data_IF_851729807101
#
_entry.id   IF_851729807101
#
_cell.length_a   1.000
_cell.length_b   1.000
_cell.length_c   1.000
_cell.angle_alpha   90.00
_cell.angle_beta   90.00
_cell.angle_gamma   90.00
#
_symmetry.space_group_name_H-M   'P 1'
#
loop_
_entity.id
_entity.type
_entity.pdbx_description
1 polymer ?
#
# COMPACT_ATOMS: atom_id res chain seq x y z
N UNK A 1 36.25 -7.02 -24.59
CA UNK A 1 35.81 -7.15 -22.72
C UNK A 1 34.74 -6.43 -22.36
N UNK A 2 34.53 -5.45 -22.65
CA UNK A 2 33.27 -4.52 -22.03
C UNK A 2 32.37 -5.32 -22.24
N UNK A 3 31.89 -5.75 -23.38
CA UNK A 3 30.74 -6.45 -23.99
C UNK A 3 30.35 -7.84 -22.46
N UNK A 4 31.17 -8.13 -22.06
CA UNK A 4 30.88 -9.70 -21.24
C UNK A 4 30.84 -9.05 -20.01
N UNK A 5 31.49 -7.42 -19.59
CA UNK A 5 31.77 -7.04 -18.09
C UNK A 5 30.45 -6.61 -18.24
N UNK A 6 29.59 -5.74 -18.72
CA UNK A 6 28.33 -5.52 -19.08
C UNK A 6 27.14 -6.61 -18.88
N UNK A 7 27.40 -7.31 -19.55
CA UNK A 7 26.49 -8.70 -19.55
C UNK A 7 26.56 -9.57 -18.13
N UNK A 8 27.85 -9.85 -17.48
CA UNK A 8 27.72 -10.28 -16.62
C UNK A 8 27.13 -9.24 -15.23
N UNK A 9 27.42 -7.84 -15.31
CA UNK A 9 26.63 -7.25 -14.56
C UNK A 9 25.10 -7.08 -14.45
N UNK A 10 25.22 -6.66 -15.97
CA UNK A 10 23.16 -7.37 -15.82
C UNK A 10 22.77 -8.62 -15.11
N UNK A 11 23.21 -9.47 -15.59
CA UNK A 11 22.45 -10.72 -15.34
C UNK A 11 23.26 -10.85 -13.17
N UNK A 12 23.96 -10.42 -12.87
CA UNK A 12 23.86 -10.21 -11.56
C UNK A 12 22.60 -9.81 -10.60
N UNK A 13 22.27 -8.29 -11.74
CA UNK A 13 21.69 -7.66 -11.11
C UNK A 13 20.16 -8.34 -11.14
N UNK A 14 19.72 -9.16 -12.68
CA UNK A 14 18.85 -10.05 -12.63
C UNK A 14 18.53 -10.79 -11.58
N UNK A 15 19.92 -11.52 -11.24
CA UNK A 15 20.03 -12.95 -10.18
C UNK A 15 19.36 -12.26 -9.29
N UNK A 16 19.40 -10.84 -8.58
CA UNK A 16 19.27 -10.34 -7.31
C UNK A 16 17.68 -9.92 -7.28
N UNK A 17 17.23 -9.45 -8.15
CA UNK A 17 15.62 -9.51 -8.63
C UNK A 17 15.23 -10.96 -8.39
N UNK A 18 15.44 -11.23 -9.17
CA UNK A 18 14.81 -12.82 -9.02
C UNK A 18 14.83 -13.45 -7.90
N UNK A 19 15.88 -13.54 -6.92
CA UNK A 19 16.19 -14.10 -5.66
C UNK A 19 15.00 -13.38 -5.09
N UNK A 20 14.98 -12.05 -5.18
CA UNK A 20 14.13 -10.90 -4.12
C UNK A 20 12.78 -11.27 -4.20
N UNK A 21 12.67 -11.47 -5.31
CA UNK A 21 11.07 -11.87 -6.01
C UNK A 21 10.80 -13.24 -5.46
N UNK A 22 11.21 -14.09 -5.45
CA UNK A 22 11.25 -15.43 -5.22
C UNK A 22 10.82 -15.44 -3.25
N UNK A 23 12.05 -14.99 -2.12
CA UNK A 23 11.86 -14.46 -1.06
C UNK A 23 10.29 -13.82 -0.97
N UNK A 24 10.32 -12.67 -1.59
CA UNK A 24 9.19 -12.15 -1.44
C UNK A 24 7.72 -13.00 -1.28
N UNK A 25 7.68 -14.08 -2.24
CA UNK A 25 6.67 -14.73 -2.33
C UNK A 25 6.70 -15.91 -1.31
N UNK A 26 7.67 -16.58 -0.94
CA UNK A 26 7.86 -17.24 -0.09
C UNK A 26 7.51 -16.87 1.65
N UNK A 27 7.74 -15.60 1.67
CA UNK A 27 6.95 -14.78 3.21
C UNK A 27 5.63 -14.67 3.22
N UNK A 28 4.98 -14.61 2.35
CA UNK A 28 3.52 -14.88 2.11
C UNK A 28 2.76 -16.50 2.88
N UNK A 29 3.74 -17.13 3.56
CA UNK A 29 3.64 -18.06 4.54
C UNK A 29 3.66 -17.76 5.80
N UNK A 30 3.46 -16.22 6.14
CA UNK A 30 3.35 -15.64 7.65
C UNK A 30 3.81 -16.51 8.76
N UNK A 31 5.26 -16.76 8.46
CA UNK A 31 6.05 -17.45 9.58
C UNK A 31 5.70 -16.46 11.16
N UNK A 32 6.58 -15.42 9.88
CA UNK A 32 7.02 -13.98 11.12
C UNK A 32 6.39 -12.84 10.48
N UNK A 33 5.77 -11.95 11.73
CA UNK A 33 5.70 -10.40 11.29
C UNK A 33 6.44 -9.55 9.84
N UNK A 34 5.51 -8.71 9.59
CA UNK A 34 5.92 -7.45 8.92
C UNK A 34 6.60 -6.59 9.31
N UNK A 35 7.45 -5.99 9.69
CA UNK A 35 7.71 -4.76 9.71
C UNK A 35 7.68 -3.88 8.64
N UNK A 36 6.73 -2.97 8.52
CA UNK A 36 6.14 -1.98 7.70
C UNK A 36 7.27 -0.15 8.11
N UNK A 37 8.53 0.06 7.14
CA UNK A 37 8.38 1.61 7.51
C UNK A 37 7.72 2.39 6.62
N UNK A 38 7.05 3.35 6.86
CA UNK A 38 6.12 4.63 6.62
C UNK A 38 7.41 5.79 6.60
N UNK A 39 7.84 6.46 5.49
CA UNK A 39 8.35 7.53 5.17
C UNK A 39 7.38 8.67 4.65
N UNK A 40 7.59 9.69 5.37
CA UNK A 40 6.56 10.92 4.81
C UNK A 40 7.61 12.00 4.16
N UNK A 41 6.90 12.09 2.58
CA UNK A 41 7.61 12.89 1.83
C UNK A 41 6.71 14.22 1.55
N UNK A 42 7.05 15.51 2.02
CA UNK A 42 6.36 16.69 1.40
C UNK A 42 6.23 16.97 -0.56
N UNK A 43 5.27 16.02 -0.76
CA UNK A 43 4.82 15.98 -2.42
C UNK A 43 5.28 17.41 -3.09
N UNK A 44 3.90 17.99 -2.68
CA UNK A 44 4.13 19.73 -3.01
C UNK A 44 4.95 20.62 -2.32
N UNK A 45 5.52 20.48 -1.57
CA UNK A 45 7.02 21.41 -1.12
C UNK A 45 6.44 22.82 -0.43
N UNK A 46 4.52 22.59 0.41
CA UNK A 46 3.91 23.35 1.14
C UNK A 46 4.72 23.56 2.50
N UNK A 47 4.28 24.61 3.09
CA UNK A 47 4.37 24.95 4.66
C UNK A 47 3.24 24.54 5.62
N UNK A 48 2.31 23.70 4.63
CA UNK A 48 1.33 23.34 5.17
C UNK A 48 1.54 21.93 5.47
N UNK A 49 1.98 21.48 4.75
CA UNK A 49 2.50 20.07 4.52
C UNK A 49 3.80 19.83 5.38
N UNK A 50 4.51 20.61 4.91
CA UNK A 50 5.51 20.40 6.70
C UNK A 50 5.35 21.11 7.83
N UNK A 51 4.41 21.34 8.08
CA UNK A 51 3.79 21.69 9.17
C UNK A 51 3.00 20.27 9.93
N UNK A 52 2.13 19.88 8.66
CA UNK A 52 1.51 18.67 9.42
C UNK A 52 2.62 17.24 9.41
N UNK A 53 3.75 17.45 8.65
CA UNK A 53 4.47 16.15 8.79
C UNK A 53 5.59 16.23 9.97
N UNK A 54 5.37 17.24 10.42
CA UNK A 54 6.14 17.67 11.68
C UNK A 54 5.30 17.17 13.24
N UNK A 55 3.91 17.07 12.98
CA UNK A 55 3.33 16.24 14.00
C UNK A 55 2.96 14.83 14.15
N UNK A 56 3.42 14.39 12.83
CA UNK A 56 3.23 12.65 12.54
C UNK A 56 4.36 11.78 13.71
N UNK A 57 3.57 11.08 14.10
CA UNK A 57 4.09 10.28 15.42
C UNK A 57 3.99 8.61 15.10
N UNK A 58 4.77 7.93 15.46
CA UNK A 58 4.50 6.43 14.91
C UNK A 58 2.83 5.95 15.36
N UNK A 59 2.36 6.63 16.55
CA UNK A 59 1.31 5.99 17.24
C UNK A 59 -0.31 6.44 16.10
N UNK A 60 0.31 7.55 15.08
CA UNK A 60 -0.63 7.64 14.03
C UNK A 60 -0.76 6.72 13.30
N UNK A 61 -0.24 5.85 12.99
CA UNK A 61 -0.04 4.62 12.26
C UNK A 61 -0.68 3.41 12.58
N UNK A 62 -0.47 3.49 13.72
CA UNK A 62 -0.50 2.17 14.97
C UNK A 62 -2.00 1.25 14.54
N UNK A 63 -3.42 2.12 13.97
CA UNK A 63 -4.36 1.57 13.94
C UNK A 63 -3.97 0.94 12.73
N UNK A 64 -3.27 1.01 11.48
CA UNK A 64 -3.09 0.15 10.81
C UNK A 64 -2.77 -1.41 11.53
N UNK A 65 -1.54 -1.68 11.95
CA UNK A 65 -1.24 -2.79 12.99
C UNK A 65 -2.45 -2.89 13.76
N UNK A 66 -3.34 -2.36 13.99
CA UNK A 66 -4.42 -3.03 14.84
C UNK A 66 -5.13 -3.16 14.15
N UNK A 67 -5.46 -2.92 13.31
CA UNK A 67 -6.51 -2.84 11.96
C UNK A 67 -6.23 -4.33 11.27
N UNK A 68 -5.21 -4.46 11.17
CA UNK A 68 -4.79 -6.27 10.46
C UNK A 68 -4.67 -7.42 11.56
N UNK A 69 -4.71 -7.08 12.94
CA UNK A 69 -4.58 -8.21 14.17
C UNK A 69 -6.38 -8.34 14.35
N UNK A 70 -7.26 -7.29 13.85
CA UNK A 70 -8.41 -7.72 13.94
C UNK A 70 -8.61 -8.76 12.87
N UNK A 71 -8.49 -8.00 11.75
CA UNK A 71 -9.01 -8.55 10.27
C UNK A 71 -8.19 -9.74 10.14
N UNK A 72 -7.09 -10.37 10.44
CA UNK A 72 -6.76 -11.45 10.53
C UNK A 72 -7.09 -12.89 11.48
N UNK A 73 -8.05 -12.61 12.67
CA UNK A 73 -8.90 -13.46 13.51
C UNK A 73 -9.41 -14.06 13.29
N UNK A 74 -10.77 -13.67 12.20
CA UNK A 74 -11.44 -14.32 11.53
C UNK A 74 -10.73 -16.14 10.66
N UNK A 75 -9.90 -15.70 10.27
CA UNK A 75 -8.95 -16.54 9.17
C UNK A 75 -7.96 -17.47 9.91
N UNK A 76 -7.92 -17.41 11.40
CA UNK A 76 -6.68 -17.73 12.20
C UNK A 76 -5.37 -18.11 11.89
N UNK A 77 -4.89 -16.65 11.36
CA UNK A 77 -3.41 -16.41 10.75
C UNK A 77 -2.64 -17.53 12.34
N UNK A 78 -2.58 -17.43 13.34
CA UNK A 78 -1.62 -17.97 14.13
C UNK A 78 -0.48 -16.70 15.02
N UNK A 79 -0.96 -15.43 14.06
CA UNK A 79 -0.10 -14.57 14.26
C UNK A 79 -0.82 -13.09 15.89
N UNK A 80 0.45 -12.87 16.60
CA UNK A 80 -0.62 -11.96 16.88
C UNK A 80 -0.90 -10.24 16.49
N UNK A 81 -0.01 -10.28 15.93
CA UNK A 81 0.89 -9.21 15.27
C UNK A 81 1.19 -9.12 13.93
N UNK A 82 0.43 -9.71 12.75
CA UNK A 82 0.89 -9.85 11.40
C UNK A 82 1.70 -8.41 10.62
N UNK A 83 1.46 -7.39 11.00
CA UNK A 83 2.27 -6.23 10.73
C UNK A 83 2.30 -5.35 11.85
N UNK A 84 3.78 -4.52 11.74
CA UNK A 84 4.36 -3.82 12.78
C UNK A 84 4.53 -2.65 11.75
N UNK A 85 4.46 -1.06 12.16
CA UNK A 85 4.77 0.04 11.94
C UNK A 85 5.63 0.41 12.23
N UNK A 86 6.59 1.20 11.55
CA UNK A 86 7.72 2.21 11.81
C UNK A 86 7.48 3.12 11.21
N UNK A 87 7.32 4.33 11.74
CA UNK A 87 7.81 5.66 11.17
C UNK A 87 9.18 6.32 10.85
N UNK A 88 9.85 6.09 9.78
CA UNK A 88 11.09 6.74 9.61
C UNK A 88 10.91 8.08 9.79
N UNK A 89 12.29 8.36 9.46
CA UNK A 89 12.15 10.43 9.28
C UNK A 89 12.08 10.54 7.49
N UNK A 90 11.51 12.08 7.68
CA UNK A 90 11.53 12.91 6.32
C UNK A 90 12.67 12.23 5.57
N UNK A 91 11.65 11.75 4.21
CA UNK A 91 12.55 12.05 2.86
C UNK A 91 12.36 12.88 1.99
N UNK A 92 13.12 13.81 1.73
CA UNK A 92 13.10 14.87 0.62
C UNK A 92 13.35 14.98 -0.56
N UNK A 93 13.28 13.77 -1.45
CA UNK A 93 13.72 13.33 -2.23
C UNK A 93 11.74 12.71 -2.81
N UNK A 94 11.46 12.87 -4.33
CA UNK A 94 10.21 12.39 -4.65
C UNK A 94 10.25 10.82 -4.91
N UNK A 95 9.81 10.01 -4.51
CA UNK A 95 9.94 8.77 -5.06
C UNK A 95 9.17 8.94 -7.13
N UNK A 96 10.27 8.03 -8.01
CA UNK A 96 9.96 7.88 -9.36
C UNK A 96 8.32 7.89 -9.47
N UNK A 97 7.86 8.23 -9.71
CA UNK A 97 6.30 7.90 -10.73
C UNK A 97 5.98 6.89 -11.46
N UNK A 98 5.09 6.03 -11.17
CA UNK A 98 5.00 5.20 -12.47
C UNK A 98 5.04 5.83 -14.11
N UNK A 99 5.07 4.78 -15.18
CA UNK A 99 4.67 5.63 -16.42
C UNK A 99 2.76 5.66 -16.52
N UNK A 100 2.63 6.30 -17.54
CA UNK A 100 1.11 6.87 -18.21
C UNK A 100 0.82 6.09 -19.21
N UNK A 101 1.53 5.41 -19.51
CA UNK A 101 1.44 5.04 -21.39
C UNK A 101 1.59 3.25 -21.26
N UNK A 102 1.13 2.59 -20.43
CA UNK A 102 1.04 1.40 -20.18
C UNK A 102 2.19 0.37 -20.37
N UNK A 103 3.06 1.08 -20.88
CA UNK A 103 4.52 0.67 -21.83
C UNK A 103 4.91 -0.33 -20.60
N UNK A 104 5.42 -1.95 -21.12
CA UNK A 104 6.48 -2.59 -20.24
C UNK A 104 7.57 -2.27 -20.05
N UNK A 105 7.88 -1.68 -20.75
CA UNK A 105 9.82 -1.50 -21.20
C UNK A 105 9.63 -0.16 -19.63
N UNK A 106 8.89 0.88 -19.68
CA UNK A 106 8.55 1.66 -19.13
C UNK A 106 8.73 1.45 -17.43
N UNK A 107 7.49 0.36 -17.39
CA UNK A 107 7.23 -0.10 -15.93
C UNK A 107 8.55 -0.82 -15.83
N UNK A 108 9.07 -1.58 -16.27
CA UNK A 108 10.50 -2.45 -15.76
C UNK A 108 11.70 -1.29 -15.38
N UNK A 109 11.69 -0.21 -16.24
CA UNK A 109 12.29 1.04 -15.99
C UNK A 109 12.54 1.61 -15.03
N UNK A 110 10.88 1.92 -14.56
CA UNK A 110 10.33 2.62 -13.30
C UNK A 110 11.11 1.90 -12.08
N UNK A 111 10.42 0.64 -11.99
CA UNK A 111 10.85 -0.48 -11.03
C UNK A 111 12.14 -0.42 -10.67
N UNK A 112 13.17 -0.37 -11.39
CA UNK A 112 14.71 -0.15 -11.18
C UNK A 112 14.70 0.92 -11.10
N UNK A 113 14.70 2.22 -11.59
CA UNK A 113 14.39 3.68 -10.57
C UNK A 113 14.07 3.77 -9.30
N UNK A 114 12.57 2.85 -8.89
CA UNK A 114 11.95 3.32 -7.27
C UNK A 114 12.85 2.11 -6.50
N UNK A 115 13.06 1.13 -7.38
CA UNK A 115 13.89 0.31 -5.76
C UNK A 115 15.78 0.78 -5.81
N UNK A 116 16.26 1.63 -6.46
CA UNK A 116 17.17 2.35 -6.67
C UNK A 116 17.15 3.56 -5.45
N UNK A 117 16.06 4.36 -5.81
CA UNK A 117 15.46 5.26 -4.86
C UNK A 117 15.64 5.16 -3.85
N UNK A 118 14.60 3.60 -3.30
CA UNK A 118 14.19 3.11 -2.09
C UNK A 118 15.67 2.87 -1.60
N UNK A 119 16.91 2.78 -2.17
CA UNK A 119 18.27 2.15 -1.74
C UNK A 119 18.71 2.69 -0.97
N UNK A 120 18.59 4.59 -1.59
CA UNK A 120 19.35 5.62 -1.00
C UNK A 120 18.05 6.25 -0.20
N UNK A 121 17.01 5.99 -0.33
CA UNK A 121 15.89 7.66 0.25
C UNK A 121 15.57 6.29 1.30
N UNK A 122 16.43 5.27 1.93
CA UNK A 122 15.43 4.89 3.24
C UNK A 122 16.24 5.09 4.40
N UNK A 123 16.12 6.16 5.04
CA UNK A 123 16.74 6.43 6.61
C UNK A 123 16.50 5.24 7.78
N UNK A 124 17.14 4.77 8.30
CA UNK A 124 17.19 3.99 9.12
C UNK A 124 16.27 3.96 10.51
N UNK A 125 15.40 2.72 10.13
CA UNK A 125 14.57 2.79 11.41
C UNK A 125 15.24 1.86 12.56
N UNK A 126 14.14 1.35 13.75
CA UNK A 126 14.88 0.55 14.82
C UNK A 126 14.48 -1.19 13.78
N UNK A 127 14.27 -1.41 13.36
CA UNK A 127 14.46 -2.97 12.91
C UNK A 127 13.60 -2.95 11.54
N UNK A 128 14.88 -3.42 10.78
CA UNK A 128 15.31 -3.29 8.83
C UNK A 128 13.28 -3.87 8.58
N UNK A 129 13.38 -2.85 8.11
CA UNK A 129 11.26 -2.98 6.89
C UNK A 129 11.50 -4.30 6.62
N UNK A 130 10.97 -5.19 5.89
CA UNK A 130 10.35 -6.05 4.64
C UNK A 130 9.91 -5.22 3.77
N UNK A 131 8.93 -3.83 4.66
CA UNK A 131 8.04 -3.31 3.25
C UNK A 131 8.94 -1.72 3.52
N UNK A 132 8.45 -0.76 2.36
CA UNK A 132 8.88 0.37 2.36
C UNK A 132 7.96 1.42 2.09
N UNK A 133 6.76 2.41 2.42
CA UNK A 133 5.94 3.20 2.01
C UNK A 133 6.26 4.25 2.38
N UNK A 134 6.17 5.32 1.21
CA UNK A 134 6.77 6.52 1.01
C UNK A 134 5.38 6.90 0.85
N UNK A 135 4.78 8.09 1.56
CA UNK A 135 3.61 8.65 1.98
C UNK A 135 3.98 10.02 1.62
N UNK A 136 3.63 10.50 0.29
CA UNK A 136 3.21 11.67 -0.55
C UNK A 136 1.92 12.13 0.11
N UNK A 137 2.49 13.30 0.92
CA UNK A 137 1.93 14.18 1.22
C UNK A 137 1.63 15.55 0.67
N UNK A 138 0.44 15.67 0.08
CA UNK A 138 -0.40 17.30 -0.77
C UNK A 138 -1.75 17.64 0.20
N UNK A 139 -1.26 19.15 -0.18
CA UNK A 139 -2.18 20.11 0.36
C UNK A 139 -3.62 20.02 -0.50
N UNK A 140 -4.23 19.47 0.62
CA UNK A 140 -5.83 19.60 0.19
C UNK A 140 -6.26 20.67 -0.32
N UNK A 141 -5.58 22.08 -0.05
CA UNK A 141 -6.29 22.97 -0.53
C UNK A 141 -6.27 23.08 -2.36
N UNK A 142 -4.69 22.99 -2.19
CA UNK A 142 -4.19 23.26 -3.74
C UNK A 142 -4.65 21.87 -4.79
N UNK A 143 -4.16 20.89 -4.11
CA UNK A 143 -4.60 19.35 -4.41
C UNK A 143 -5.75 18.90 -4.31
N UNK A 144 -7.10 19.14 -4.64
CA UNK A 144 -7.69 18.34 -4.11
C UNK A 144 -8.38 16.95 -4.20
N UNK A 145 -8.14 16.55 -5.17
CA UNK A 145 -7.98 15.19 -5.96
C UNK A 145 -6.47 15.14 -6.11
N UNK A 146 -6.14 13.62 -5.22
CA UNK A 146 -4.88 12.88 -5.25
C UNK A 146 -5.18 11.80 -6.50
N UNK A 147 -4.03 12.22 -7.45
CA UNK A 147 -3.40 11.04 -8.22
C UNK A 147 -3.50 9.18 -7.65
N UNK A 148 -3.58 8.24 -8.05
CA UNK A 148 -4.05 7.05 -8.04
C UNK A 148 -2.42 6.48 -7.28
N UNK A 149 -2.70 6.38 -5.78
CA UNK A 149 -1.42 5.26 -4.91
C UNK A 149 -0.85 4.28 -6.32
N UNK A 150 0.62 3.95 -6.07
CA UNK A 150 0.59 2.95 -6.18
C UNK A 150 1.57 2.58 -5.52
N UNK A 151 1.54 0.91 -5.52
CA UNK A 151 2.56 -0.33 -4.62
C UNK A 151 3.37 -1.40 -5.87
N UNK A 152 4.35 -1.38 -5.86
CA UNK A 152 5.17 -2.53 -6.45
C UNK A 152 5.36 -3.42 -5.36
N UNK A 153 4.51 -4.73 -5.35
CA UNK A 153 4.47 -5.91 -5.06
C UNK A 153 5.34 -6.94 -4.88
N UNK A 154 6.05 -6.84 -6.00
CA UNK A 154 7.51 -7.38 -6.28
C UNK A 154 9.02 -6.61 -5.75
N UNK A 155 9.52 -6.55 -4.25
CA UNK A 155 10.56 -5.44 -3.79
C UNK A 155 9.62 -4.91 -2.92
N UNK A 156 8.58 -4.97 -2.80
CA UNK A 156 7.75 -4.29 -1.31
C UNK A 156 8.00 -2.68 -1.17
N UNK A 157 7.52 -2.41 -2.16
CA UNK A 157 7.82 -0.23 -2.50
C UNK A 157 6.76 -0.06 -2.89
N UNK A 158 6.30 1.18 -1.89
CA UNK A 158 5.27 1.94 -2.17
C UNK A 158 5.55 3.22 -2.31
N UNK A 159 4.18 3.93 -3.03
CA UNK A 159 4.15 5.24 -3.50
C UNK A 159 2.85 5.87 -2.84
N UNK A 160 2.75 6.10 -1.83
CA UNK A 160 1.02 6.50 -1.57
C UNK A 160 0.74 7.64 -1.22
N UNK A 161 -0.29 8.32 -2.23
CA UNK A 161 -0.33 9.89 -2.06
C UNK A 161 -1.72 9.82 -1.13
N UNK A 162 -1.34 10.70 -0.18
CA UNK A 162 -2.45 11.15 1.03
C UNK A 162 -2.38 12.37 1.46
N UNK A 163 -3.14 13.29 2.02
CA UNK A 163 -3.51 14.54 2.40
C UNK A 163 -2.92 15.29 3.22
N UNK A 164 -2.02 16.18 3.41
CA UNK A 164 -1.16 16.58 4.63
C UNK A 164 -2.21 17.27 5.62
N UNK A 165 -2.99 16.95 6.00
CA UNK A 165 -3.93 17.44 6.85
C UNK A 165 -4.90 16.39 8.22
N UNK A 166 -5.12 16.89 9.12
CA UNK A 166 -5.82 16.22 10.44
C UNK A 166 -6.98 15.50 10.03
N UNK A 167 -7.34 16.70 9.02
CA UNK A 167 -9.42 15.96 8.92
C UNK A 167 -8.91 14.86 7.83
N UNK A 168 -7.97 14.10 7.34
CA UNK A 168 -7.85 13.37 6.50
C UNK A 168 -7.30 12.45 7.39
N UNK A 169 -6.56 12.42 8.33
CA UNK A 169 -5.69 11.27 8.68
C UNK A 169 -6.50 9.83 8.94
N UNK A 170 -7.84 9.54 9.23
CA UNK A 170 -8.76 8.64 8.87
C UNK A 170 -8.65 7.88 7.69
N UNK A 171 -8.72 9.02 6.80
CA UNK A 171 -9.31 8.29 5.46
C UNK A 171 -6.93 8.16 5.14
N UNK A 172 -6.85 8.59 4.92
CA UNK A 172 -5.39 8.30 4.68
C UNK A 172 -4.84 6.67 5.08
N UNK A 173 -4.95 6.76 6.73
CA UNK A 173 -4.92 5.06 6.84
C UNK A 173 -6.14 4.17 6.53
N UNK A 174 -6.79 4.10 5.84
CA UNK A 174 -7.27 3.74 4.79
C UNK A 174 -6.61 3.18 3.64
N UNK A 175 -6.28 4.49 2.31
CA UNK A 175 -5.47 4.18 1.72
C UNK A 175 -4.27 3.43 2.21
N UNK A 176 -3.20 3.97 3.23
CA UNK A 176 -2.29 3.37 3.11
C UNK A 176 -2.47 1.65 3.45
N UNK A 177 -3.47 1.22 4.15
CA UNK A 177 -3.83 0.17 4.34
C UNK A 177 -4.28 -0.69 3.21
N UNK A 178 -5.00 -0.21 2.29
CA UNK A 178 -4.89 -0.40 1.33
C UNK A 178 -3.95 -0.42 -0.18
N UNK A 179 -3.03 0.50 0.03
CA UNK A 179 -1.77 0.03 -0.57
C UNK A 179 -0.56 -1.11 -0.08
N UNK A 180 -0.69 -0.92 1.22
CA UNK A 180 -0.12 -2.17 2.08
C UNK A 180 -0.68 -3.63 1.64
N UNK A 181 -1.63 -3.44 1.36
CA UNK A 181 -1.88 -4.98 0.22
C UNK A 181 -1.69 -5.43 -0.41
N UNK A 182 -1.76 -4.41 -1.48
CA UNK A 182 -0.58 -4.53 -2.88
C UNK A 182 0.71 -5.13 -2.97
N UNK A 183 1.26 -4.31 -1.26
CA UNK A 183 2.31 -4.72 -1.35
C UNK A 183 2.62 -6.23 -1.04
N UNK A 184 1.49 -6.92 -0.81
CA UNK A 184 1.62 -8.15 -0.21
C UNK A 184 0.45 -9.22 -0.98
N UNK A 185 0.84 -8.80 -2.58
CA UNK A 185 0.01 -9.41 -3.47
C UNK A 185 -1.57 -9.33 -3.94
N UNK A 186 -2.16 -8.53 -3.10
CA UNK A 186 -3.48 -8.29 -3.25
C UNK A 186 -3.95 -7.46 -4.35
N UNK A 187 -4.59 -7.84 -4.98
CA UNK A 187 -5.21 -7.06 -6.38
C UNK A 187 -6.83 -6.03 -6.38
N UNK A 188 -7.23 -5.18 -6.84
CA UNK A 188 -8.27 -4.13 -6.73
C UNK A 188 -9.14 -4.83 -7.13
N UNK A 189 -10.36 -5.45 -6.16
CA UNK A 189 -11.78 -5.65 -6.15
C UNK A 189 -12.85 -4.93 -6.81
N UNK A 190 -12.26 -3.45 -7.75
CA UNK A 190 -13.26 -2.46 -8.31
C UNK A 190 -13.06 -2.54 -10.01
N UNK A 191 -13.99 -2.12 -10.27
CA UNK A 191 -14.13 -1.82 -11.79
C UNK A 191 -13.50 -0.14 -12.02
N UNK A 192 -12.11 -0.61 -13.11
CA UNK A 192 -11.32 -0.02 -13.18
C UNK A 192 -12.00 1.67 -13.96
N UNK A 193 -12.87 1.46 -14.56
CA UNK A 193 -13.58 2.21 -15.22
C UNK A 193 -14.38 3.12 -14.40
N UNK A 194 -15.09 2.70 -13.71
CA UNK A 194 -16.41 2.81 -12.91
C UNK A 194 -15.99 3.27 -11.29
N UNK A 195 -14.92 2.48 -10.71
CA UNK A 195 -14.27 2.48 -9.26
C UNK A 195 -15.22 2.07 -8.95
N UNK A 196 -16.70 1.60 -9.40
CA UNK A 196 -17.39 0.59 -8.69
C UNK A 196 -16.72 -1.25 -7.97
N UNK A 197 -17.46 -1.15 -6.23
CA UNK A 197 -17.04 -2.52 -6.47
C UNK A 197 -17.93 -3.81 -7.04
N UNK A 198 -16.57 -4.43 -7.05
CA UNK A 198 -16.76 -5.67 -8.00
C UNK A 198 -17.58 -6.62 -7.35
N UNK A 199 -19.19 -6.86 -7.37
CA UNK A 199 -19.66 -7.74 -6.72
C UNK A 199 -18.92 -9.58 -7.29
N UNK A 200 -19.11 -10.35 -6.46
CA UNK A 200 -19.51 -10.53 -4.92
C UNK A 200 -17.79 -10.20 -4.26
N UNK A 201 -16.60 -9.97 -5.11
CA UNK A 201 -15.44 -10.00 -4.51
C UNK A 201 -15.56 -8.51 -3.88
N UNK A 202 -15.57 -7.57 -4.14
CA UNK A 202 -15.71 -6.39 -3.75
C UNK A 202 -16.63 -5.74 -2.42
N UNK A 203 -17.37 -6.31 -2.44
CA UNK A 203 -18.54 -6.53 -1.23
C UNK A 203 -17.96 -6.90 0.21
N UNK A 204 -18.02 -6.14 1.14
CA UNK A 204 -17.54 -6.71 2.42
C UNK A 204 -18.69 -7.76 3.02
N UNK A 205 -19.98 -7.65 2.69
CA UNK A 205 -21.08 -8.99 3.34
C UNK A 205 -21.91 -8.90 1.79
N UNK A 206 -21.31 -9.60 0.87
CA UNK A 206 -21.82 -10.49 -0.53
C UNK A 206 -23.26 -10.63 -0.22
N UNK A 207 -23.50 -11.26 1.09
CA UNK A 207 -24.79 -12.62 1.66
C UNK A 207 -25.73 -11.24 2.06
N UNK A 208 -25.51 -10.66 2.56
CA UNK A 208 -26.58 -9.17 2.94
C UNK A 208 -27.90 -8.90 2.45
N UNK A 209 -28.80 -9.04 3.45
CA UNK A 209 -30.36 -9.04 2.99
C UNK A 209 -31.17 -7.82 3.51
N UNK A 210 -31.18 -6.93 2.53
CA UNK A 210 -31.09 -6.28 1.56
C UNK A 210 -29.21 -5.87 1.31
N UNK A 211 -29.07 -6.49 -0.01
CA UNK A 211 -27.94 -5.86 -0.50
C UNK A 211 -27.47 -5.03 -0.34
N UNK A 212 -28.04 -3.56 -0.67
CA UNK A 212 -27.80 -2.42 -0.40
C UNK A 212 -28.05 -1.37 0.57
N UNK A 213 -27.64 -0.67 1.24
CA UNK A 213 -26.75 -0.45 1.09
C UNK A 213 -25.61 -1.25 2.34
N UNK A 214 -24.64 -1.59 1.86
CA UNK A 214 -23.22 -2.38 2.90
C UNK A 214 -22.99 -1.82 3.88
N UNK A 215 -22.52 -2.08 4.69
CA UNK A 215 -22.33 -0.94 5.98
C UNK A 215 -20.74 -0.75 6.09
N UNK A 216 -20.06 -2.17 5.42
CA UNK A 216 -18.38 -2.25 5.01
C UNK A 216 -18.06 -2.25 3.62
N UNK A 217 -16.76 -1.56 3.48
CA UNK A 217 -16.50 -1.60 2.25
C UNK A 217 -15.53 -2.90 2.17
N UNK A 218 -15.19 -4.18 0.82
CA UNK A 218 -14.01 -4.39 1.37
C UNK A 218 -13.00 -3.58 1.09
N UNK A 219 -12.06 -3.65 1.49
CA UNK A 219 -10.73 -2.95 1.75
C UNK A 219 -9.96 -2.86 0.24
N UNK A 220 -10.12 -4.19 -0.48
CA UNK A 220 -9.45 -3.72 -2.04
C UNK A 220 -10.67 -3.78 -2.85
N UNK A 221 -11.64 -3.62 -2.33
CA UNK A 221 -13.21 -2.81 -3.34
C UNK A 221 -13.19 -1.45 -3.23
N UNK A 222 -12.84 -0.66 -2.15
CA UNK A 222 -12.56 0.41 -2.06
C UNK A 222 -12.96 1.70 -1.47
N UNK A 223 -14.00 1.10 -1.95
CA UNK A 223 -15.61 1.80 -1.62
C UNK A 223 -16.98 1.19 -0.58
N UNK A 224 -17.73 1.53 -0.33
CA UNK A 224 -18.71 1.33 0.45
C UNK A 224 -19.95 1.44 -0.62
N UNK A 225 -20.36 0.06 -1.17
CA UNK A 225 -21.42 0.29 -1.90
C UNK A 225 -22.75 0.32 -1.28
N UNK A 226 -23.09 1.74 -1.80
CA UNK A 226 -24.86 2.28 -1.36
C UNK A 226 -25.81 1.79 -2.35
N UNK A 227 -25.82 1.46 -3.17
CA UNK A 227 -26.62 1.32 -3.84
C UNK A 227 -25.64 0.71 -5.55
N UNK A 228 -26.58 0.08 -6.45
CA UNK A 228 -25.58 -0.39 -7.86
C UNK A 228 -24.95 0.80 -8.61
N UNK A 229 -24.91 1.81 -8.72
CA UNK A 229 -24.36 2.49 -9.40
C UNK A 229 -23.97 3.81 -8.26
N UNK A 230 -23.76 3.58 -7.23
CA UNK A 230 -23.21 4.54 -6.53
C UNK A 230 -22.75 3.59 -4.87
N UNK A 231 -20.90 4.45 -4.57
CA UNK A 231 -20.15 3.96 -3.68
C UNK A 231 -19.49 5.40 -3.12
N UNK A 232 -19.23 4.90 -1.54
CA UNK A 232 -18.86 6.05 -1.12
C UNK A 232 -17.40 5.86 -0.65
N UNK A 233 -16.63 7.11 -0.22
CA UNK A 233 -15.33 6.44 0.54
C UNK A 233 -15.46 5.88 1.74
N UNK A 234 -14.88 5.03 2.57
CA UNK A 234 -14.80 4.61 3.67
C UNK A 234 -14.08 5.46 4.71
N UNK A 235 -14.75 6.24 5.62
CA UNK A 235 -15.11 7.21 6.97
C UNK A 235 -13.52 6.69 7.48
N UNK A 236 -12.97 6.16 7.35
CA UNK A 236 -11.76 4.85 8.22
C UNK A 236 -11.75 3.86 8.23
N UNK A 237 -10.83 2.87 8.40
CA UNK A 237 -10.62 1.80 8.76
C UNK A 237 -11.41 0.61 9.05
N UNK A 238 -12.39 1.69 10.86
CA UNK A 238 -13.40 1.12 11.06
C UNK A 238 -14.87 0.63 10.08
N UNK A 239 -14.68 0.79 9.19
CA UNK A 239 -15.97 0.77 8.28
C UNK A 239 -15.37 0.15 6.71
N UNK A 240 -13.88 -0.30 6.84
CA UNK A 240 -13.34 -1.88 5.97
C UNK A 240 -13.51 -2.69 6.76
N UNK A 241 -13.46 -3.98 5.35
CA UNK A 241 -12.72 -5.23 5.94
C UNK A 241 -11.99 -5.93 5.56
N UNK A 242 -10.87 -7.27 5.30
CA UNK A 242 -10.61 -7.82 4.29
C UNK A 242 -11.10 -8.59 4.04
N UNK A 243 -11.59 -8.61 3.27
CA UNK A 243 -12.61 -10.25 2.30
C UNK A 243 -12.31 -11.60 2.47
N UNK A 244 -12.75 -12.56 2.10
CA UNK A 244 -11.81 -13.97 1.81
C UNK A 244 -11.05 -13.63 0.72
N UNK A 245 -11.32 -13.61 -0.60
CA UNK A 245 -10.44 -13.66 -1.87
C UNK A 245 -9.34 -12.95 -1.56
N UNK A 246 -9.11 -11.80 -0.65
CA UNK A 246 -8.18 -10.78 -0.20
C UNK A 246 -7.22 -11.53 0.73
N UNK A 247 -7.55 -12.37 1.96
CA UNK A 247 -7.01 -12.94 2.63
C UNK A 247 -6.38 -14.15 2.13
N UNK A 248 -6.87 -14.55 0.86
CA UNK A 248 -6.15 -15.74 0.21
C UNK A 248 -5.16 -15.31 -0.46
N UNK A 249 -5.55 -14.55 -1.27
CA UNK A 249 -4.14 -13.51 -2.50
C UNK A 249 -2.89 -13.02 -1.13
N UNK A 250 -3.09 -12.39 -0.32
CA UNK A 250 -2.50 -12.51 0.70
C UNK A 250 -1.83 -13.50 1.42
N UNK A 251 -1.99 -14.66 1.49
CA UNK A 251 -2.18 -15.77 2.18
C UNK A 251 -2.17 -15.90 3.86
N UNK A 252 -3.34 -15.94 4.12
CA UNK A 252 -4.16 -15.75 5.30
C UNK A 252 -5.05 -17.30 5.16
N UNK A 253 -5.22 -17.13 3.42
CA UNK A 253 -6.04 -18.70 4.11
C UNK A 253 -5.35 -19.24 2.72
N UNK A 254 -5.29 -20.58 2.43
CA UNK A 254 -4.80 -21.38 1.28
C UNK A 254 -6.06 -22.37 0.61
#
# INVERSE_FOLDING_TARGET
MWKKIRITFLLLILATVAQQTWLDKADLSWKDNFYVAVYPVNADGSEKVSAYLRTLTREDFEPVAEYFVEEAAPYHLGLRRPIEMQLGAQVNDIPPAPPNDGSVLGTIIWSLKFRFFAWNNSPKVNVKPAIRLYLLYHDPETSPRLSHSTALNKGRIGRVNLFGDSAYAKQNLVILAHELLHTLNATDKYDLNTSLPAYPDGFAEPNKTPLYPQDLAELMGGYVPVSESKAEIPKSLKRTLIGEKTAREIGWLK
#
